data_IF_532180319472
#
_entry.id   IF_532180319472
#
_cell.length_a   1.000
_cell.length_b   1.000
_cell.length_c   1.000
_cell.angle_alpha   90.00
_cell.angle_beta   90.00
_cell.angle_gamma   90.00
#
_symmetry.space_group_name_H-M   'P 1'
#
loop_
_entity.id
_entity.type
_entity.pdbx_description
1 polymer ?
#
# COMPACT_ATOMS: atom_id res chain seq x y z
N UNK A 1 7.90 26.03 -13.85
CA UNK A 1 7.21 24.74 -13.70
C UNK A 1 6.36 25.52 -12.23
N UNK A 2 4.75 25.80 -12.58
CA UNK A 2 3.89 26.36 -11.41
C UNK A 2 3.32 25.36 -10.78
N UNK A 3 2.51 25.02 -9.75
CA UNK A 3 1.75 24.35 -8.98
C UNK A 3 0.26 24.34 -9.63
N UNK A 4 0.08 25.18 -10.43
CA UNK A 4 -1.37 24.96 -10.75
C UNK A 4 -1.23 24.18 -11.77
N UNK A 5 -0.13 24.22 -13.03
CA UNK A 5 -0.19 23.23 -14.07
C UNK A 5 0.31 21.51 -13.82
N UNK A 6 1.01 21.86 -12.52
CA UNK A 6 1.43 20.19 -11.80
C UNK A 6 0.39 19.22 -11.63
N UNK A 7 -1.02 20.58 -10.90
CA UNK A 7 -2.43 19.99 -10.16
C UNK A 7 -3.00 19.95 -11.55
N UNK A 8 -2.93 20.36 -12.57
CA UNK A 8 -3.92 20.18 -13.90
C UNK A 8 -3.03 19.18 -14.18
N UNK A 9 -2.07 19.13 -14.83
CA UNK A 9 -1.62 17.67 -15.21
C UNK A 9 -2.03 16.60 -14.80
N UNK A 10 -1.67 16.37 -13.09
CA UNK A 10 -2.13 15.31 -12.36
C UNK A 10 -3.77 15.08 -12.42
N UNK A 11 -4.30 15.63 -12.75
CA UNK A 11 -5.90 15.64 -13.23
C UNK A 11 -6.54 15.41 -14.39
N UNK A 12 -5.41 16.06 -15.50
CA UNK A 12 -5.83 15.87 -16.69
C UNK A 12 -5.41 13.90 -17.00
N UNK A 13 -4.10 13.58 -16.37
CA UNK A 13 -3.88 12.49 -16.28
C UNK A 13 -4.94 11.06 -15.63
N UNK A 14 -5.84 11.14 -14.74
CA UNK A 14 -6.54 10.41 -14.41
C UNK A 14 -8.09 10.71 -15.01
N UNK A 15 -8.42 11.85 -15.46
CA UNK A 15 -9.87 11.76 -16.29
C UNK A 15 -9.47 11.54 -17.93
N UNK A 16 -8.13 11.73 -18.17
CA UNK A 16 -8.21 11.74 -19.70
C UNK A 16 -8.51 12.58 -20.58
N UNK A 17 -9.83 13.40 -19.98
CA UNK A 17 -10.29 14.45 -21.12
C UNK A 17 -10.06 15.91 -20.23
N UNK A 18 -9.95 17.01 -21.23
CA UNK A 18 -9.87 18.31 -20.90
C UNK A 18 -10.98 19.05 -20.56
N UNK A 19 -12.27 18.79 -20.72
CA UNK A 19 -13.62 19.18 -20.42
C UNK A 19 -13.90 19.37 -18.92
N UNK A 20 -13.47 17.75 -18.85
CA UNK A 20 -13.94 17.57 -17.27
C UNK A 20 -13.01 17.39 -16.86
N UNK A 21 -11.49 17.83 -17.20
CA UNK A 21 -10.57 18.40 -15.93
C UNK A 21 -11.14 19.97 -16.17
N UNK A 22 -11.44 20.94 -16.57
CA UNK A 22 -11.88 22.21 -16.49
C UNK A 22 -13.02 22.25 -15.41
N UNK A 23 -13.72 21.52 -15.57
CA UNK A 23 -15.39 21.38 -14.76
C UNK A 23 -14.62 20.90 -13.59
N UNK A 24 -14.02 19.72 -13.09
CA UNK A 24 -13.57 19.38 -11.91
C UNK A 24 -12.68 20.37 -11.16
N UNK A 25 -11.62 21.40 -11.81
CA UNK A 25 -10.99 22.16 -11.63
C UNK A 25 -11.57 23.81 -11.18
N UNK A 26 -12.94 23.49 -11.75
CA UNK A 26 -13.66 24.87 -11.80
C UNK A 26 -13.28 25.86 -12.47
N UNK A 27 -12.28 26.28 -14.17
CA UNK A 27 -11.64 26.57 -15.05
C UNK A 27 -12.01 26.40 -16.09
N UNK A 28 -11.97 27.69 -17.27
CA UNK A 28 -12.55 26.88 -18.81
C UNK A 28 -11.44 26.26 -19.10
N UNK A 29 -12.02 25.59 -19.70
CA UNK A 29 -11.11 24.48 -20.80
C UNK A 29 -9.70 25.12 -21.28
N UNK A 30 -9.97 26.44 -21.51
CA UNK A 30 -8.79 26.87 -22.49
C UNK A 30 -7.29 27.36 -21.18
N UNK A 31 -7.90 27.06 -20.15
CA UNK A 31 -6.91 27.39 -19.14
C UNK A 31 -6.29 26.21 -18.91
N UNK A 32 -6.60 24.75 -18.70
CA UNK A 32 -6.44 23.80 -19.12
C UNK A 32 -5.39 23.27 -20.27
N UNK A 33 -5.89 24.08 -21.27
CA UNK A 33 -5.30 23.76 -22.16
C UNK A 33 -3.92 24.48 -22.39
N UNK A 34 -3.84 25.62 -21.80
CA UNK A 34 -3.11 26.39 -21.42
C UNK A 34 -1.71 26.37 -20.54
N UNK A 35 -2.25 25.64 -19.34
CA UNK A 35 -1.58 25.35 -18.32
C UNK A 35 -1.07 23.89 -18.50
N UNK A 36 -1.10 23.01 -19.66
CA UNK A 36 -0.47 21.64 -20.03
C UNK A 36 0.42 22.50 -21.21
N UNK A 37 0.14 23.21 -21.94
CA UNK A 37 0.93 23.43 -23.26
C UNK A 37 2.36 24.42 -22.85
N UNK A 38 2.38 25.14 -21.37
CA UNK A 38 2.78 25.56 -20.61
C UNK A 38 4.35 24.65 -19.98
N UNK A 39 3.30 23.64 -19.29
CA UNK A 39 4.74 22.52 -19.05
C UNK A 39 4.96 21.53 -20.13
N UNK A 40 4.55 21.72 -21.32
CA UNK A 40 5.09 20.61 -22.35
C UNK A 40 6.39 21.97 -22.91
N UNK A 41 5.99 23.09 -22.75
CA UNK A 41 7.11 24.22 -23.25
C UNK A 41 8.40 24.10 -22.27
N UNK A 42 8.07 23.87 -21.06
CA UNK A 42 9.25 24.03 -19.96
C UNK A 42 9.83 22.61 -19.99
N UNK A 43 9.50 21.71 -20.05
CA UNK A 43 9.69 20.55 -20.20
C UNK A 43 10.48 20.16 -21.59
N UNK A 44 10.29 20.96 -22.55
CA UNK A 44 10.83 20.80 -23.93
C UNK A 44 10.39 19.11 -24.43
N UNK A 45 9.24 18.69 -24.22
CA UNK A 45 8.68 17.13 -24.26
C UNK A 45 6.99 17.43 -24.04
N UNK A 46 6.18 16.72 -25.23
CA UNK A 46 5.10 16.40 -25.26
C UNK A 46 4.61 15.01 -23.81
N UNK A 47 3.75 15.90 -23.29
CA UNK A 47 3.17 15.05 -22.40
C UNK A 47 1.72 14.42 -22.46
N UNK A 48 1.22 14.70 -23.40
CA UNK A 48 0.11 14.23 -23.43
C UNK A 48 -0.15 13.42 -25.22
N UNK A 49 -0.85 12.51 -25.59
CA UNK A 49 -0.79 12.42 -27.26
C UNK A 49 -2.84 12.37 -27.43
N UNK A 50 -3.01 12.57 -28.21
CA UNK A 50 -4.61 13.07 -28.55
C UNK A 50 -5.14 11.40 -29.02
N UNK A 51 -6.01 10.85 -28.40
CA UNK A 51 -6.57 9.36 -29.07
C UNK A 51 -7.84 9.54 -29.56
N UNK A 52 -8.87 8.65 -29.92
CA UNK A 52 -10.17 8.43 -30.23
C UNK A 52 -10.82 8.20 -28.40
N UNK A 53 -11.31 9.11 -28.53
CA UNK A 53 -12.21 9.50 -26.94
C UNK A 53 -11.39 9.97 -25.89
N UNK A 54 -10.19 11.02 -26.03
CA UNK A 54 -9.40 11.46 -24.88
C UNK A 54 -8.01 11.83 -24.90
N UNK A 55 -7.50 11.97 -23.75
CA UNK A 55 -6.21 12.12 -24.05
C UNK A 55 -5.35 11.04 -23.46
N UNK A 56 -3.74 10.92 -23.86
CA UNK A 56 -2.84 9.81 -23.18
C UNK A 56 -2.18 10.32 -22.95
N UNK A 57 -1.17 9.62 -21.83
CA UNK A 57 -0.03 9.98 -21.58
C UNK A 57 1.15 9.57 -22.27
N UNK A 58 2.04 10.37 -22.69
CA UNK A 58 3.53 9.69 -23.40
C UNK A 58 4.50 8.95 -22.73
N UNK A 59 5.19 8.26 -23.36
CA UNK A 59 6.75 7.92 -22.24
C UNK A 59 6.92 8.42 -21.09
N UNK A 60 7.20 10.09 -21.64
CA UNK A 60 8.04 11.30 -20.97
C UNK A 60 6.82 11.68 -20.01
N UNK A 61 5.27 12.15 -20.25
CA UNK A 61 4.29 12.19 -19.62
C UNK A 61 4.34 11.10 -18.57
N UNK A 62 4.27 9.79 -18.24
CA UNK A 62 4.47 8.92 -17.39
C UNK A 62 5.57 9.29 -16.71
N UNK A 63 6.54 9.22 -17.05
CA UNK A 63 7.75 9.38 -15.97
C UNK A 63 7.33 11.00 -15.44
N UNK A 64 6.65 11.99 -16.24
CA UNK A 64 7.12 13.25 -15.56
C UNK A 64 5.83 12.96 -14.51
N UNK A 65 4.18 11.99 -14.33
CA UNK A 65 3.46 11.55 -13.47
C UNK A 65 4.06 11.57 -11.88
N UNK A 66 5.21 10.40 -12.06
CA UNK A 66 5.79 10.10 -10.80
C UNK A 66 6.32 11.36 -9.97
N UNK A 67 7.10 12.65 -11.19
CA UNK A 67 7.57 13.45 -10.07
C UNK A 67 6.84 14.54 -10.15
N UNK A 68 5.52 14.74 -10.97
CA UNK A 68 4.53 15.84 -10.42
C UNK A 68 3.38 15.80 -9.08
N UNK A 69 3.38 14.01 -8.99
CA UNK A 69 2.85 13.82 -7.67
C UNK A 69 3.62 13.89 -6.32
N UNK A 70 5.02 13.53 -6.45
CA UNK A 70 6.07 13.87 -5.72
C UNK A 70 5.88 15.54 -5.50
N UNK A 71 6.00 16.27 -6.32
CA UNK A 71 6.28 17.74 -5.96
C UNK A 71 4.74 18.14 -5.44
N UNK A 72 3.53 17.52 -5.78
CA UNK A 72 2.40 18.33 -4.94
C UNK A 72 2.30 17.63 -3.99
N UNK A 73 2.53 16.32 -3.55
CA UNK A 73 3.00 15.99 -1.85
C UNK A 73 3.95 16.71 -1.14
N UNK A 74 4.92 16.92 -1.63
CA UNK A 74 6.05 17.99 -1.14
C UNK A 74 5.02 19.39 -0.59
N UNK A 75 4.93 20.08 -1.27
CA UNK A 75 3.89 21.38 -1.35
C UNK A 75 3.01 21.31 -0.26
N UNK A 76 2.08 19.84 -0.55
CA UNK A 76 1.16 20.45 0.43
C UNK A 76 1.23 19.60 2.02
N UNK A 77 2.61 18.82 2.01
CA UNK A 77 3.14 18.76 3.16
C UNK A 77 3.74 19.97 3.95
N UNK A 78 4.72 20.75 2.84
CA UNK A 78 5.54 21.93 3.77
C UNK A 78 3.74 22.67 4.15
N UNK A 79 3.26 22.85 3.65
CA UNK A 79 1.15 23.86 4.05
C UNK A 79 0.98 23.28 5.43
N UNK A 80 0.73 21.50 5.19
CA UNK A 80 0.42 21.19 6.52
C UNK A 80 1.30 21.43 7.49
N UNK A 81 2.78 21.66 7.34
CA UNK A 81 3.57 21.53 8.67
C UNK A 81 3.83 22.87 9.08
N UNK A 82 3.66 23.93 8.15
CA UNK A 82 3.36 25.20 8.45
C UNK A 82 2.16 25.28 9.85
N UNK A 83 1.04 24.45 9.21
CA UNK A 83 -0.11 24.91 9.77
C UNK A 83 0.23 24.10 11.18
N UNK A 84 0.54 23.03 11.29
CA UNK A 84 0.96 21.87 12.60
C UNK A 84 1.58 22.57 13.67
N UNK A 85 2.80 23.48 13.16
CA UNK A 85 3.77 24.09 13.76
C UNK A 85 3.22 25.66 14.22
N UNK A 86 1.83 25.93 14.22
CA UNK A 86 1.41 26.61 14.49
C UNK A 86 0.72 26.25 16.01
N UNK A 87 0.29 25.09 16.07
CA UNK A 87 -0.40 24.24 17.46
C UNK A 87 -0.08 23.25 18.15
N UNK A 88 1.56 22.65 17.49
CA UNK A 88 2.18 21.82 18.23
C UNK A 88 3.41 21.84 18.14
N UNK A 89 4.28 21.50 19.19
CA UNK A 89 5.69 21.94 19.05
C UNK A 89 6.44 20.93 18.16
N UNK A 90 6.29 19.87 17.40
CA UNK A 90 6.95 19.06 16.75
C UNK A 90 5.70 18.36 15.70
N UNK A 91 5.81 17.52 14.69
CA UNK A 91 5.59 17.01 13.94
C UNK A 91 6.12 15.32 13.81
N UNK A 92 5.42 13.93 14.22
CA UNK A 92 5.85 13.20 13.76
C UNK A 92 5.66 12.28 13.13
N UNK A 93 6.39 11.88 11.18
CA UNK A 93 5.48 11.12 10.60
C UNK A 93 5.72 10.25 10.03
N UNK A 94 4.98 8.80 10.01
CA UNK A 94 5.27 7.75 10.38
C UNK A 94 4.97 7.04 9.02
N UNK A 95 5.58 6.51 8.54
CA UNK A 95 5.14 5.43 7.37
C UNK A 95 5.00 3.71 7.52
N UNK A 96 4.23 2.87 7.46
CA UNK A 96 3.78 1.68 7.85
C UNK A 96 3.05 1.22 6.67
N UNK A 97 3.33 -0.16 6.43
CA UNK A 97 2.94 -1.02 5.70
C UNK A 97 1.54 -1.47 6.33
N UNK A 98 0.53 -1.83 6.16
CA UNK A 98 -0.24 -1.88 6.58
C UNK A 98 -0.57 -3.17 7.65
N UNK A 99 0.18 -4.33 7.09
CA UNK A 99 0.47 -5.27 8.17
C UNK A 99 1.12 -5.19 9.10
N UNK A 100 2.20 -4.49 9.20
CA UNK A 100 2.98 -4.08 10.35
C UNK A 100 2.01 -3.10 11.48
N UNK A 101 1.41 -2.09 10.71
CA UNK A 101 0.64 -1.15 11.66
C UNK A 101 -0.62 -1.84 12.16
N UNK A 102 -0.83 -2.87 11.56
CA UNK A 102 -1.83 -3.29 12.15
C UNK A 102 -1.75 -4.67 13.18
N UNK A 103 -0.08 -5.57 12.87
CA UNK A 103 0.00 -6.83 13.70
C UNK A 103 0.51 -6.07 15.06
N UNK A 104 1.70 -4.89 14.75
CA UNK A 104 2.63 -4.93 16.09
C UNK A 104 2.69 -3.04 16.30
N UNK A 105 2.68 -1.81 15.20
CA UNK A 105 2.72 -0.82 15.35
C UNK A 105 1.98 -0.02 16.16
N UNK A 106 0.11 -0.42 15.64
CA UNK A 106 -0.83 0.47 16.35
C UNK A 106 -0.83 1.08 18.04
N UNK A 107 -0.78 -0.01 18.68
CA UNK A 107 -0.70 -0.17 20.26
C UNK A 107 0.72 0.89 20.54
N UNK A 108 1.82 0.85 19.97
CA UNK A 108 3.03 1.65 20.41
C UNK A 108 2.50 3.43 19.66
N UNK A 109 2.13 3.46 18.82
CA UNK A 109 1.50 4.82 18.02
C UNK A 109 0.43 5.15 19.18
N UNK A 110 -0.82 4.59 19.13
CA UNK A 110 -1.57 5.10 20.46
C UNK A 110 -1.39 5.34 21.70
N UNK A 111 -0.59 4.52 22.22
CA UNK A 111 0.13 5.05 23.32
C UNK A 111 0.87 6.48 23.77
N UNK A 112 1.43 6.40 22.08
CA UNK A 112 2.37 7.81 22.03
C UNK A 112 1.79 8.83 21.82
N UNK A 113 0.55 8.66 21.16
CA UNK A 113 -0.14 10.39 20.82
C UNK A 113 -1.27 10.13 22.13
N UNK A 114 -1.13 9.38 22.95
CA UNK A 114 -2.03 9.62 24.47
C UNK A 114 -0.74 10.34 25.38
N UNK A 115 0.33 10.04 24.88
CA UNK A 115 1.14 10.07 26.50
C UNK A 115 1.90 12.00 25.91
N UNK A 116 2.51 12.15 24.55
CA UNK A 116 2.38 13.16 24.27
C UNK A 116 1.42 13.95 23.25
N UNK A 117 1.06 15.28 23.82
CA UNK A 117 -0.34 16.08 23.48
C UNK A 117 0.42 17.27 22.71
N UNK A 118 1.75 17.33 23.04
CA UNK A 118 2.35 18.38 22.07
C UNK A 118 3.20 18.00 20.89
N UNK A 119 3.00 16.94 20.46
CA UNK A 119 3.23 16.08 19.27
C UNK A 119 2.35 15.69 18.67
N UNK A 120 2.16 16.46 16.83
CA UNK A 120 1.11 16.20 16.09
C UNK A 120 1.94 14.57 15.46
N UNK A 121 0.92 13.97 15.09
CA UNK A 121 1.25 12.65 15.06
C UNK A 121 0.94 12.19 13.30
N UNK A 122 1.36 11.96 12.38
CA UNK A 122 0.63 11.60 10.88
C UNK A 122 1.37 10.26 10.90
N UNK A 123 0.26 9.05 10.19
CA UNK A 123 0.52 8.16 10.17
C UNK A 123 -0.04 8.14 8.34
N UNK A 124 1.36 7.18 7.89
CA UNK A 124 0.63 6.98 6.05
C UNK A 124 0.76 5.65 6.36
N UNK A 125 0.02 5.08 5.15
CA UNK A 125 -0.26 3.53 5.00
C UNK A 125 0.01 3.36 3.68
N UNK A 126 0.94 2.40 3.13
CA UNK A 126 1.21 2.21 2.14
C UNK A 126 2.14 1.02 1.57
N UNK A 127 2.67 0.99 0.41
CA UNK A 127 3.76 -0.37 0.12
C UNK A 127 5.41 -0.32 0.24
N UNK A 128 5.87 -0.69 0.76
CA UNK A 128 7.34 -1.03 1.20
C UNK A 128 8.02 -0.02 0.41
N UNK A 129 8.18 0.18 -1.12
CA UNK A 129 8.62 0.62 -1.70
C UNK A 129 8.27 2.53 -2.04
N UNK A 130 7.29 2.67 -1.83
CA UNK A 130 6.24 3.96 -1.81
C UNK A 130 7.10 4.91 -0.33
N UNK A 131 6.98 3.89 0.59
CA UNK A 131 7.03 4.43 1.71
C UNK A 131 8.71 4.46 1.96
N UNK A 132 9.40 4.07 1.74
CA UNK A 132 11.33 3.91 1.66
C UNK A 132 11.37 5.45 0.23
N UNK A 133 10.40 5.42 -0.86
CA UNK A 133 10.85 6.79 -1.78
C UNK A 133 10.61 8.07 -0.61
N UNK A 134 9.07 8.07 -0.23
CA UNK A 134 8.77 8.81 0.85
C UNK A 134 9.45 9.60 1.76
N UNK A 135 10.14 8.29 2.39
CA UNK A 135 11.18 8.46 3.47
C UNK A 135 12.58 9.37 2.95
N UNK A 136 13.01 8.82 1.57
CA UNK A 136 13.71 9.46 0.55
C UNK A 136 13.06 11.32 0.39
N UNK A 137 12.25 11.07 0.19
CA UNK A 137 12.04 12.47 -0.28
C UNK A 137 11.55 13.21 1.23
N UNK A 138 12.22 13.10 2.34
CA UNK A 138 11.46 13.85 3.53
C UNK A 138 9.85 14.04 4.10
N UNK A 139 9.40 13.28 2.91
CA UNK A 139 7.55 13.27 3.48
C UNK A 139 7.50 12.76 4.86
N UNK A 140 7.98 11.51 4.99
CA UNK A 140 8.03 10.96 6.60
C UNK A 140 9.45 10.73 7.27
N UNK A 141 9.19 10.49 8.46
CA UNK A 141 10.45 10.73 9.71
C UNK A 141 11.33 9.14 9.57
N UNK A 142 10.55 8.13 9.35
CA UNK A 142 10.45 6.84 10.08
C UNK A 142 9.50 6.07 8.62
N UNK A 143 10.21 4.71 8.45
CA UNK A 143 9.11 3.95 7.83
C UNK A 143 9.40 2.18 8.12
N UNK A 144 8.20 1.80 8.11
CA UNK A 144 8.16 0.23 8.76
C UNK A 144 7.40 -0.27 7.64
N UNK A 145 8.80 -1.29 7.13
CA UNK A 145 8.52 -2.18 5.90
C UNK A 145 9.19 -3.63 6.04
N UNK A 146 8.68 -3.97 4.87
CA UNK A 146 9.43 -5.06 4.76
C UNK A 146 11.03 -5.27 4.34
N UNK A 147 10.75 -4.19 3.00
CA UNK A 147 12.10 -3.94 2.89
C UNK A 147 13.30 -3.23 3.29
N UNK A 148 14.55 -3.53 3.65
CA UNK A 148 15.35 -2.68 4.32
C UNK A 148 15.85 -1.80 3.55
N UNK A 149 16.51 -0.52 3.71
CA UNK A 149 16.66 0.89 3.09
C UNK A 149 18.29 0.68 3.61
N UNK A 150 19.51 0.21 2.49
CA UNK A 150 20.27 0.04 2.45
C UNK A 150 21.01 1.63 1.51
N UNK A 151 21.15 2.93 2.39
CA UNK A 151 21.61 4.34 1.68
C UNK A 151 22.22 4.30 2.86
N UNK A 152 23.14 5.38 2.51
CA UNK A 152 24.05 6.44 3.09
C UNK A 152 22.98 7.38 3.58
N UNK A 153 23.43 7.61 5.08
CA UNK A 153 22.07 8.37 5.80
C UNK A 153 20.90 8.13 6.23
N UNK A 154 20.62 6.36 5.92
CA UNK A 154 19.75 5.68 7.04
C UNK A 154 20.23 5.11 7.19
N UNK A 155 19.34 4.32 8.69
CA UNK A 155 19.51 3.31 9.51
C UNK A 155 18.01 2.11 9.22
N UNK A 156 18.57 0.98 9.11
CA UNK A 156 17.55 -0.19 8.83
C UNK A 156 17.97 -0.67 9.92
N UNK A 157 16.55 -1.21 11.52
CA UNK A 157 16.85 -1.94 12.51
C UNK A 157 15.78 -3.37 12.10
N UNK A 158 15.90 -4.49 12.54
CA UNK A 158 14.57 -5.53 13.01
C UNK A 158 13.69 -4.35 14.16
N UNK A 159 11.89 -4.20 13.53
CA UNK A 159 11.95 -3.83 14.71
C UNK A 159 10.82 -5.22 14.81
N UNK A 160 10.29 -5.97 14.53
CA UNK A 160 9.68 -7.60 14.86
C UNK A 160 9.80 -8.71 14.06
N UNK A 161 8.94 -9.50 13.95
CA UNK A 161 9.26 -10.87 12.95
C UNK A 161 7.84 -11.28 13.53
N UNK A 162 7.48 -11.68 12.44
CA UNK A 162 5.66 -12.42 12.55
C UNK A 162 5.82 -13.80 11.96
N UNK A 163 5.18 -14.96 12.14
CA UNK A 163 4.72 -15.92 11.38
C UNK A 163 3.70 -15.41 10.51
N UNK A 164 4.16 -15.88 9.00
CA UNK A 164 2.92 -16.10 8.13
C UNK A 164 1.73 -17.30 8.45
N UNK A 165 0.71 -17.23 8.42
CA UNK A 165 -0.20 -18.47 8.84
C UNK A 165 -1.49 -18.64 7.77
N UNK A 166 -1.93 -19.68 7.65
CA UNK A 166 -2.97 -19.86 6.46
C UNK A 166 -4.22 -20.38 7.50
N UNK A 167 -4.95 -18.99 7.39
CA UNK A 167 -6.26 -19.10 8.35
C UNK A 167 -7.79 -19.38 7.64
N UNK A 168 -8.47 -19.77 8.42
CA UNK A 168 -10.18 -19.88 7.70
C UNK A 168 -10.96 -19.89 9.03
N UNK A 169 -12.53 -19.33 8.33
CA UNK A 169 -13.64 -19.56 9.84
C UNK A 169 -13.48 -20.87 10.03
N UNK A 170 -13.81 -21.09 11.08
CA UNK A 170 -14.46 -22.67 11.44
C UNK A 170 -15.32 -23.59 10.95
N UNK A 171 -15.97 -22.34 10.64
CA UNK A 171 -17.33 -22.93 9.64
C UNK A 171 -17.31 -23.33 8.25
N UNK A 172 -15.94 -22.96 7.74
CA UNK A 172 -15.35 -23.13 6.28
C UNK A 172 -14.23 -23.75 6.07
N UNK A 173 -13.66 -24.11 7.64
CA UNK A 173 -12.50 -24.98 7.53
C UNK A 173 -12.60 -26.32 7.36
N UNK A 174 -13.00 -26.60 5.83
CA UNK A 174 -12.79 -28.11 5.73
C UNK A 174 -11.52 -29.13 5.76
N UNK A 175 -10.60 -28.26 5.68
CA UNK A 175 -9.34 -29.01 6.26
C UNK A 175 -8.97 -28.59 7.60
N UNK A 176 -9.44 -29.52 8.36
CA UNK A 176 -9.42 -29.47 9.97
C UNK A 176 -7.96 -30.16 10.36
N UNK A 177 -7.88 -31.36 9.36
CA UNK A 177 -6.57 -32.10 9.77
C UNK A 177 -5.25 -31.71 9.04
N UNK A 178 -5.48 -30.09 8.29
CA UNK A 178 -3.91 -29.59 7.32
C UNK A 178 -4.62 -29.59 5.91
N UNK A 179 -4.27 -29.67 4.73
CA UNK A 179 -4.13 -28.43 3.48
C UNK A 179 -3.16 -29.17 3.17
N UNK A 180 -2.98 -30.30 1.34
CA UNK A 180 -1.75 -30.36 0.84
C UNK A 180 -1.95 -29.25 -0.02
N UNK A 181 -0.68 -28.40 -0.17
CA UNK A 181 -0.63 -27.70 -1.32
C UNK A 181 -1.17 -27.73 -2.89
N UNK A 182 -1.42 -29.04 -3.20
CA UNK A 182 -2.17 -29.47 -4.38
C UNK A 182 -3.47 -29.17 -4.41
N UNK A 183 -3.64 -29.23 -3.40
CA UNK A 183 -5.55 -28.80 -2.68
C UNK A 183 -5.81 -27.10 -2.68
N UNK A 184 -4.68 -26.34 -1.82
CA UNK A 184 -4.62 -24.99 -1.74
C UNK A 184 -4.95 -24.22 -2.92
N UNK A 185 -4.83 -24.75 -4.29
CA UNK A 185 -5.28 -24.40 -5.61
C UNK A 185 -6.75 -24.74 -6.12
N UNK A 186 -7.62 -25.75 -5.05
CA UNK A 186 -9.29 -25.57 -5.43
C UNK A 186 -9.73 -25.15 -4.29
N UNK A 187 -9.43 -24.71 -3.30
CA UNK A 187 -9.89 -23.73 -2.50
C UNK A 187 -10.53 -22.23 -2.68
N UNK A 188 -11.29 -21.76 -2.47
CA UNK A 188 -11.52 -20.45 -2.62
C UNK A 188 -10.49 -19.68 -1.67
N UNK A 189 -9.40 -19.82 -2.02
CA UNK A 189 -8.20 -18.89 -1.89
C UNK A 189 -8.51 -16.79 -2.20
N UNK A 190 -8.35 -16.44 -0.64
CA UNK A 190 -8.40 -14.79 -0.84
C UNK A 190 -7.07 -14.66 -1.05
N UNK A 191 -5.99 -13.84 -2.78
CA UNK A 191 -4.82 -14.03 -2.42
C UNK A 191 -4.54 -12.07 -1.46
N UNK A 192 -4.00 -12.43 -0.70
CA UNK A 192 -3.27 -11.07 -0.09
C UNK A 192 -1.84 -10.40 -1.28
N UNK A 193 -2.03 -9.40 -1.94
CA UNK A 193 -0.99 -9.17 -2.20
C UNK A 193 0.14 -8.47 -1.35
N UNK A 194 0.98 -9.45 -0.27
CA UNK A 194 1.78 -8.77 0.01
C UNK A 194 2.97 -8.37 -0.65
N UNK A 195 2.94 -6.58 -0.91
CA UNK A 195 3.71 -6.34 -2.23
C UNK A 195 5.19 -6.55 -1.91
N UNK A 196 6.02 -7.67 -2.22
CA UNK A 196 7.43 -7.74 -2.49
C UNK A 196 8.00 -7.82 -1.22
N UNK A 197 8.57 -9.42 -1.35
CA UNK A 197 9.08 -9.88 0.23
C UNK A 197 9.01 -11.46 0.23
N UNK A 198 9.97 -11.97 0.52
CA UNK A 198 10.03 -13.54 0.97
C UNK A 198 8.58 -14.00 0.86
N UNK A 199 8.04 -13.45 1.70
CA UNK A 199 6.97 -14.01 2.45
C UNK A 199 5.54 -13.85 1.32
N UNK A 200 5.32 -13.05 0.27
CA UNK A 200 4.64 -12.85 -1.10
C UNK A 200 5.64 -13.59 -1.68
N UNK A 201 6.25 -13.99 -2.23
CA UNK A 201 7.34 -14.72 -3.40
C UNK A 201 6.85 -16.49 -2.70
N UNK A 202 6.79 -16.81 -1.23
CA UNK A 202 6.22 -17.75 -0.70
C UNK A 202 4.81 -18.22 -0.95
N UNK A 203 3.94 -17.32 -0.59
CA UNK A 203 2.46 -17.52 -1.20
C UNK A 203 2.33 -17.60 -2.52
N UNK A 204 2.88 -17.25 -3.30
CA UNK A 204 3.01 -16.75 -5.18
C UNK A 204 3.26 -18.59 -5.24
N UNK A 205 4.40 -19.00 -5.27
CA UNK A 205 5.25 -20.08 -5.26
C UNK A 205 4.02 -21.31 -5.04
N UNK A 206 3.22 -21.35 -3.96
CA UNK A 206 2.83 -22.06 -3.21
C UNK A 206 1.49 -22.72 -4.90
N UNK A 207 1.25 -21.70 -5.38
CA UNK A 207 0.40 -21.84 -6.70
C UNK A 207 1.06 -21.84 -8.37
N UNK A 208 0.47 -22.53 -9.09
CA UNK A 208 0.91 -22.46 -10.56
C UNK A 208 1.50 -21.37 -11.01
N UNK A 209 2.26 -21.00 -12.00
CA UNK A 209 2.54 -19.92 -12.73
C UNK A 209 1.31 -19.54 -13.10
N UNK A 210 1.03 -17.87 -12.88
CA UNK A 210 0.21 -17.35 -13.71
C UNK A 210 -1.34 -17.97 -12.99
N UNK A 211 -1.17 -18.14 -12.05
CA UNK A 211 -2.31 -19.02 -11.19
C UNK A 211 -3.51 -17.78 -11.07
N UNK A 212 -4.31 -17.24 -11.94
CA UNK A 212 -5.99 -16.47 -11.74
C UNK A 212 -6.27 -16.94 -10.50
N UNK A 213 -6.47 -15.67 -9.11
CA UNK A 213 -7.42 -16.17 -8.56
C UNK A 213 -8.33 -15.31 -7.96
N UNK A 214 -9.55 -16.11 -7.96
CA UNK A 214 -11.11 -15.21 -7.99
C UNK A 214 -10.88 -14.06 -7.65
N UNK A 215 -10.18 -13.42 -6.27
CA UNK A 215 -10.18 -12.61 -5.44
C UNK A 215 -9.01 -12.39 -4.95
N UNK A 216 -8.52 -10.96 -4.99
CA UNK A 216 -7.17 -10.02 -4.96
C UNK A 216 -7.51 -9.07 -4.40
N UNK A 217 -6.29 -8.72 -3.52
CA UNK A 217 -6.88 -7.30 -2.64
C UNK A 217 -5.41 -6.78 -2.35
N UNK A 218 -5.12 -5.42 -2.07
CA UNK A 218 -3.63 -5.05 -1.63
C UNK A 218 -3.59 -4.56 0.02
N UNK A 219 -5.01 -5.14 0.83
CA UNK A 219 -4.48 -4.40 2.22
C UNK A 219 -5.42 -5.82 3.03
N UNK A 220 -4.20 -6.19 3.46
CA UNK A 220 -4.27 -7.50 4.70
C UNK A 220 -5.28 -7.42 5.58
N UNK A 221 -5.24 -6.15 6.40
CA UNK A 221 -6.67 -5.55 7.42
C UNK A 221 -7.83 -5.85 6.51
N UNK A 222 -8.29 -6.15 5.49
CA UNK A 222 -9.32 -6.00 4.59
C UNK A 222 -10.02 -7.26 4.65
N UNK A 223 -8.69 -8.17 4.39
CA UNK A 223 -8.78 -10.05 4.22
C UNK A 223 -9.28 -10.60 5.52
N UNK A 224 -8.85 -9.94 7.23
CA UNK A 224 -9.37 -10.44 7.71
C UNK A 224 -11.06 -10.48 8.22
N UNK A 225 -11.70 -9.38 7.75
CA UNK A 225 -12.82 -9.29 7.52
C UNK A 225 -13.45 -10.67 6.51
N UNK A 226 -12.87 -10.52 5.15
CA UNK A 226 -13.36 -11.52 4.50
C UNK A 226 -13.44 -13.31 4.92
N UNK A 227 -12.18 -13.67 5.71
CA UNK A 227 -12.32 -14.75 6.94
C UNK A 227 -13.13 -14.96 7.22
N UNK A 228 -13.72 -13.70 8.39
CA UNK A 228 -14.63 -14.02 9.54
C UNK A 228 -16.04 -14.47 8.93
N UNK A 229 -16.22 -13.55 7.76
CA UNK A 229 -17.53 -13.68 7.21
C UNK A 229 -17.71 -15.22 6.02
N UNK A 230 -16.42 -16.17 6.43
CA UNK A 230 -15.94 -17.15 6.07
C UNK A 230 -16.42 -17.31 4.16
N UNK A 231 -15.28 -16.48 3.70
CA UNK A 231 -15.22 -16.65 2.29
C UNK A 231 -14.11 -17.25 1.48
N UNK A 232 -13.29 -18.10 2.34
CA UNK A 232 -12.45 -19.13 2.14
C UNK A 232 -11.00 -18.81 2.62
N UNK A 233 -9.99 -19.10 2.43
CA UNK A 233 -8.84 -18.82 2.92
C UNK A 233 -7.82 -18.24 2.38
N UNK A 234 -6.63 -17.85 3.61
CA UNK A 234 -5.49 -17.10 3.31
C UNK A 234 -4.47 -16.93 4.01
N UNK A 235 -3.17 -16.43 3.63
CA UNK A 235 -2.15 -16.63 4.46
C UNK A 235 -2.07 -14.70 4.83
N UNK A 236 -2.40 -14.49 6.01
CA UNK A 236 -1.55 -13.70 6.77
C UNK A 236 -0.23 -14.07 8.03
N UNK A 237 -0.35 -12.57 8.18
CA UNK A 237 0.78 -12.54 9.66
C UNK A 237 0.08 -12.84 10.69
N UNK A 238 0.20 -13.84 11.52
CA UNK A 238 -0.16 -14.53 12.98
C UNK A 238 -0.94 -13.71 13.97
N UNK A 239 0.23 -12.35 14.18
CA UNK A 239 -0.22 -11.19 14.52
C UNK A 239 -1.17 -10.32 14.18
N UNK A 240 -1.99 -10.38 13.07
CA UNK A 240 -2.97 -9.58 12.84
C UNK A 240 -4.65 -9.97 13.00
N UNK A 241 -4.23 -11.08 13.09
CA UNK A 241 -5.99 -12.60 13.62
C UNK A 241 -5.71 -13.17 14.83
N UNK A 242 -4.65 -12.63 15.64
CA UNK A 242 -3.98 -13.17 16.73
C UNK A 242 -5.53 -12.91 18.01
N UNK A 243 -6.14 -12.67 17.97
CA UNK A 243 -7.44 -12.25 18.87
C UNK A 243 -9.13 -12.78 18.49
N UNK A 244 -8.60 -12.83 16.81
CA UNK A 244 -9.47 -13.78 16.22
C UNK A 244 -9.24 -14.89 16.31
N UNK A 245 -7.98 -15.53 16.64
CA UNK A 245 -7.86 -16.94 16.52
C UNK A 245 -7.93 -17.36 18.18
N UNK A 246 -7.47 -16.76 19.06
CA UNK A 246 -7.80 -16.45 20.57
C UNK A 246 -9.12 -16.81 20.75
N UNK A 247 -10.32 -15.99 20.20
CA UNK A 247 -11.18 -16.05 20.37
C UNK A 247 -12.45 -17.08 19.70
N UNK A 248 -11.42 -18.12 18.91
CA UNK A 248 -12.01 -19.25 18.20
C UNK A 248 -13.31 -18.66 16.84
N UNK A 249 -12.66 -17.78 16.53
CA UNK A 249 -13.48 -17.01 15.44
C UNK A 249 -12.76 -16.99 13.74
N UNK A 250 -11.47 -17.47 14.43
CA UNK A 250 -10.71 -17.98 13.00
C UNK A 250 -9.75 -19.15 13.60
N UNK A 251 -9.58 -20.15 12.78
CA UNK A 251 -8.69 -20.89 12.96
C UNK A 251 -7.24 -20.94 11.49
N UNK A 252 -6.26 -21.72 12.74
CA UNK A 252 -4.97 -22.19 11.50
C UNK A 252 -5.12 -22.97 10.89
N UNK A 253 -4.81 -23.04 9.48
CA UNK A 253 -5.58 -24.32 8.69
C UNK A 253 -3.18 -25.53 8.61
N UNK A 254 -3.00 -26.28 8.75
CA UNK A 254 -1.76 -26.51 8.88
C UNK A 254 -1.41 -26.95 7.46
N UNK A 255 -0.60 -26.65 6.73
CA UNK A 255 -0.08 -26.70 4.89
C UNK A 255 0.82 -27.43 5.33
N UNK A 256 0.71 -28.76 4.26
CA UNK A 256 1.80 -29.53 4.08
C UNK A 256 2.16 -29.46 2.50
N UNK A 257 3.49 -29.40 2.91
CA UNK A 257 4.27 -28.71 1.29
C UNK A 257 5.40 -30.38 1.10
N UNK A 258 5.22 -31.14 1.62
CA UNK A 258 5.27 -32.63 1.10
C UNK A 258 4.74 -33.48 1.25
N UNK A 259 4.63 -34.87 0.43
CA UNK A 259 3.86 -35.79 0.24
C UNK A 259 4.51 -36.71 1.83
N UNK A 260 5.40 -36.28 2.50
CA UNK A 260 6.14 -37.29 3.21
C UNK A 260 5.45 -35.90 4.53
N UNK A 261 4.58 -36.71 5.93
CA UNK A 261 3.91 -36.63 7.08
C UNK A 261 5.04 -35.74 7.47
N UNK A 262 6.24 -35.53 7.47
CA UNK A 262 7.08 -34.88 8.68
C UNK A 262 7.68 -33.75 8.61
N UNK A 263 7.20 -32.46 7.86
CA UNK A 263 7.25 -31.58 7.69
C UNK A 263 6.04 -30.36 7.82
N UNK A 264 6.33 -30.27 9.68
CA UNK A 264 5.78 -29.37 10.24
C UNK A 264 6.32 -27.88 9.78
N UNK A 265 5.65 -26.92 9.23
CA UNK A 265 6.10 -26.00 8.89
C UNK A 265 6.79 -24.93 9.83
N UNK A 266 8.16 -24.89 9.88
CA UNK A 266 8.70 -23.80 10.96
C UNK A 266 8.57 -22.38 10.87
#
# INVERSE_FOLDING_TARGET
MNSEGIKTFIMLSKLKNFTRTAERMYVAQSTVTNRIAELESETGQKLFIRRQGGVELTEEGQLFLSYALRINELEESFVREVNAAARYERTLRIGAINAVYESSLYPLVARFFSEKKDVAVKVTLGHSVDLLQMLQDGLIDMAFSYLPLKKAGYESKKFSSDKLALLAAPARNEYKAGIRKAELCRCEYLMCNFAFGEAGEFVRSLFPPRHAFRFEIDNSGKVVQYLLDGHGYSFLPYKMAEREIKEGRLEVCLLYTSDAADDLTR
#
